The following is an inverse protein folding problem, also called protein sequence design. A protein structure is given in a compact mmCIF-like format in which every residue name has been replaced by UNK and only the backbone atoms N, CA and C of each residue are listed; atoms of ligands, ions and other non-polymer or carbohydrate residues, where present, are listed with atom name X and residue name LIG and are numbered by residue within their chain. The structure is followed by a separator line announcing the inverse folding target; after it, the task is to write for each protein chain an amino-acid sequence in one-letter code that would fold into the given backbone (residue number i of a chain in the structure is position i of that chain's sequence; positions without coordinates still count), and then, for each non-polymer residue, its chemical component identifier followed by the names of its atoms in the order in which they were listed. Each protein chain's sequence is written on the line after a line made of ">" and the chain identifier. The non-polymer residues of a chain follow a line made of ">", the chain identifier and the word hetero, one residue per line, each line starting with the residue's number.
data_IF_226373166379
#
_entry.id   IF_226373166379
#
_cell.length_a   1.000
_cell.length_b   1.000
_cell.length_c   1.000
_cell.angle_alpha   90.00
_cell.angle_beta   90.00
_cell.angle_gamma   90.00
#
_symmetry.space_group_name_H-M   'P 1'
#
loop_
_entity.id
_entity.type
_entity.pdbx_description
1 polymer ?
#
# COMPACT_ATOMS: atom_id res chain seq x y z
N UNK A 1 -60.19 58.84 13.24
CA UNK A 1 -59.05 58.99 12.61
C UNK A 1 -58.24 57.93 13.38
N UNK A 2 -58.02 56.96 12.71
CA UNK A 2 -56.49 56.19 12.92
C UNK A 2 -56.76 55.36 11.97
N UNK A 3 -56.06 55.68 10.84
CA UNK A 3 -55.19 54.50 9.70
C UNK A 3 -54.50 53.87 10.05
N UNK A 4 -54.15 52.33 9.79
CA UNK A 4 -53.32 51.09 10.07
C UNK A 4 -52.33 51.85 9.00
N UNK A 5 -51.01 51.43 9.38
CA UNK A 5 -50.00 51.68 8.04
C UNK A 5 -49.76 50.00 7.71
N UNK A 6 -49.58 50.24 6.38
CA UNK A 6 -49.37 48.67 5.75
C UNK A 6 -48.24 48.50 5.71
N UNK A 7 -47.83 47.49 6.58
CA UNK A 7 -46.62 46.60 6.09
C UNK A 7 -45.76 45.87 5.25
N UNK A 8 -45.06 46.53 4.90
CA UNK A 8 -44.59 46.43 3.41
C UNK A 8 -43.98 45.07 3.08
N UNK A 9 -44.26 44.00 2.15
CA UNK A 9 -44.02 42.26 1.86
C UNK A 9 -42.92 42.41 1.65
N UNK A 10 -41.93 42.01 2.41
CA UNK A 10 -40.44 41.35 2.59
C UNK A 10 -40.32 40.48 1.08
N UNK A 11 -39.73 41.38 -0.08
CA UNK A 11 -39.35 40.23 -0.80
C UNK A 11 -38.20 39.30 -0.01
N UNK A 12 -38.31 37.93 -0.35
CA UNK A 12 -37.45 37.05 0.43
C UNK A 12 -36.60 35.95 -0.99
N UNK A 13 -35.74 35.92 -0.66
CA UNK A 13 -34.60 35.23 -1.88
C UNK A 13 -34.51 33.64 -1.70
N UNK A 14 -35.22 33.21 -2.84
CA UNK A 14 -34.74 32.08 -2.57
C UNK A 14 -33.11 31.05 -1.83
N UNK A 15 -33.05 30.94 -1.36
CA UNK A 15 -32.21 30.08 -0.28
C UNK A 15 -31.13 28.96 -1.03
N UNK A 16 -29.86 29.26 -1.14
CA UNK A 16 -28.98 27.90 -1.71
C UNK A 16 -28.37 27.39 -0.85
N UNK A 17 -28.57 26.31 -1.12
CA UNK A 17 -28.00 25.09 -0.18
C UNK A 17 -26.68 24.48 -0.53
N UNK A 18 -26.13 24.80 0.67
CA UNK A 18 -24.68 24.82 1.14
C UNK A 18 -24.22 22.96 1.76
N UNK A 19 -23.39 22.15 1.47
CA UNK A 19 -23.02 21.17 1.80
C UNK A 19 -21.86 20.89 2.56
N UNK A 20 -21.74 20.79 3.91
CA UNK A 20 -20.98 20.75 4.72
C UNK A 20 -20.26 19.11 5.28
N UNK A 21 -19.54 18.26 5.21
CA UNK A 21 -19.09 16.91 5.60
C UNK A 21 -18.80 17.17 6.38
N UNK A 22 -18.44 16.63 7.77
CA UNK A 22 -17.92 16.76 9.05
C UNK A 22 -17.52 15.47 9.76
N UNK A 23 -16.39 14.92 10.60
CA UNK A 23 -16.60 13.73 11.70
C UNK A 23 -17.75 13.34 12.51
N UNK A 24 -18.29 12.65 12.79
CA UNK A 24 -18.92 12.40 14.04
C UNK A 24 -18.46 12.04 15.03
N UNK A 25 -18.36 12.83 16.28
CA UNK A 25 -17.67 12.77 17.28
C UNK A 25 -18.48 12.44 18.44
N UNK A 26 -19.94 11.90 18.46
CA UNK A 26 -20.76 12.01 19.46
C UNK A 26 -22.37 13.04 19.31
N UNK A 27 -23.25 12.74 19.63
CA UNK A 27 -24.50 13.30 19.21
C UNK A 27 -24.60 14.89 20.09
N UNK A 28 -24.10 15.19 21.18
CA UNK A 28 -23.93 16.18 21.74
C UNK A 28 -22.67 17.11 21.17
N UNK A 29 -21.62 16.82 20.83
CA UNK A 29 -20.79 17.34 19.80
C UNK A 29 -21.32 17.73 18.65
N UNK A 30 -21.42 16.84 18.27
CA UNK A 30 -22.48 17.34 16.72
C UNK A 30 -23.52 18.19 16.81
N UNK A 31 -24.29 18.26 17.96
CA UNK A 31 -25.54 19.37 17.83
C UNK A 31 -25.19 20.50 18.30
N UNK A 32 -23.91 20.56 19.21
CA UNK A 32 -23.19 21.58 19.36
C UNK A 32 -22.85 22.33 18.25
N UNK A 33 -22.13 21.42 17.46
CA UNK A 33 -21.32 22.34 16.20
C UNK A 33 -22.57 22.88 15.13
N UNK A 34 -23.39 21.97 15.07
CA UNK A 34 -24.36 22.08 14.38
C UNK A 34 -25.13 23.40 14.79
N UNK A 35 -25.31 23.83 15.70
CA UNK A 35 -26.21 24.98 16.14
C UNK A 35 -25.15 25.74 16.03
N UNK A 36 -23.93 26.29 16.43
CA UNK A 36 -22.88 27.42 16.48
C UNK A 36 -23.00 27.32 14.77
N UNK A 37 -22.43 26.71 13.65
CA UNK A 37 -22.66 26.66 12.13
C UNK A 37 -23.70 27.15 11.91
N UNK A 38 -24.99 26.52 12.06
CA UNK A 38 -26.07 27.86 11.36
C UNK A 38 -26.13 29.10 11.87
N UNK A 39 -26.17 29.02 13.15
CA UNK A 39 -26.24 30.48 13.64
C UNK A 39 -25.55 31.27 13.11
N UNK A 40 -24.18 31.05 12.75
CA UNK A 40 -22.84 31.76 11.88
C UNK A 40 -23.48 32.18 10.60
N UNK A 41 -23.48 31.14 10.12
CA UNK A 41 -23.79 31.15 8.58
C UNK A 41 -25.08 31.94 8.74
N UNK A 42 -26.62 31.88 9.34
CA UNK A 42 -27.39 32.76 9.49
C UNK A 42 -27.22 34.20 9.39
N UNK A 43 -25.86 34.61 10.22
CA UNK A 43 -25.58 35.88 10.05
C UNK A 43 -24.68 36.30 9.45
N UNK A 44 -23.91 35.35 8.58
CA UNK A 44 -22.82 35.75 7.95
C UNK A 44 -23.67 35.51 6.18
N UNK A 45 -24.35 34.63 5.71
CA UNK A 45 -24.93 34.33 4.79
C UNK A 45 -26.18 34.19 4.82
N UNK A 46 -27.24 35.22 4.96
CA UNK A 46 -28.47 34.74 5.09
C UNK A 46 -29.31 33.89 3.95
N UNK A 47 -28.40 34.29 2.86
CA UNK A 47 -29.19 33.59 1.59
C UNK A 47 -28.40 31.99 1.37
N UNK A 48 -27.87 31.74 2.32
CA UNK A 48 -27.18 29.69 2.19
C UNK A 48 -28.49 29.28 3.48
N UNK A 49 -28.67 27.90 2.97
CA UNK A 49 -29.47 26.99 3.91
C UNK A 49 -28.16 25.58 4.03
N UNK A 50 -27.28 25.92 5.15
CA UNK A 50 -26.61 24.85 5.59
C UNK A 50 -27.18 23.45 5.80
N UNK A 51 -26.72 22.26 4.68
CA UNK A 51 -26.49 20.58 5.19
C UNK A 51 -25.35 20.33 5.42
N UNK A 52 -25.39 19.85 7.02
CA UNK A 52 -24.49 19.03 7.21
C UNK A 52 -24.62 17.41 6.96
N UNK A 53 -23.37 17.22 6.82
CA UNK A 53 -23.34 15.44 6.98
C UNK A 53 -22.53 15.02 7.85
N UNK A 54 -22.83 14.57 9.12
CA UNK A 54 -21.84 13.85 9.74
C UNK A 54 -21.56 12.74 9.78
N UNK A 55 -20.44 12.22 8.88
CA UNK A 55 -19.73 11.05 8.83
C UNK A 55 -18.40 10.43 9.64
N UNK A 56 -19.06 9.16 10.68
CA UNK A 56 -17.69 8.14 10.88
C UNK A 56 -16.84 7.83 9.61
N UNK A 57 -15.73 7.51 10.48
CA UNK A 57 -14.58 6.48 10.20
C UNK A 57 -15.06 5.16 9.69
N UNK A 58 -15.03 4.83 8.52
CA UNK A 58 -16.15 3.25 8.39
C UNK A 58 -14.78 2.74 9.26
N UNK A 59 -15.09 1.48 10.62
CA UNK A 59 -13.94 1.08 11.49
C UNK A 59 -14.24 -0.55 10.20
N UNK A 60 -15.02 -1.12 9.90
CA UNK A 60 -15.25 -2.03 8.62
C UNK A 60 -14.68 -1.44 6.86
N UNK A 61 -13.39 -1.57 7.05
CA UNK A 61 -13.01 -2.14 5.60
C UNK A 61 -13.28 -3.20 4.53
N UNK A 62 -14.48 -3.26 4.15
CA UNK A 62 -14.78 -4.60 3.86
C UNK A 62 -13.70 -4.94 2.56
N UNK A 63 -12.93 -6.33 2.90
CA UNK A 63 -12.45 -7.12 1.84
C UNK A 63 -13.30 -7.12 0.72
N UNK A 64 -13.74 -6.68 -0.02
CA UNK A 64 -14.49 -5.97 -1.06
C UNK A 64 -13.91 -6.77 -2.68
N UNK A 65 -12.62 -6.97 -2.52
CA UNK A 65 -12.00 -7.94 -3.44
C UNK A 65 -11.50 -9.17 -3.03
N UNK A 66 -11.43 -10.12 -4.10
CA UNK A 66 -11.03 -11.64 -3.54
C UNK A 66 -9.55 -11.49 -3.80
N UNK A 67 -8.78 -12.26 -2.56
CA UNK A 67 -7.34 -12.43 -1.74
C UNK A 67 -6.30 -13.16 -3.35
N UNK A 68 -6.05 -12.12 -3.76
CA UNK A 68 -5.34 -12.39 -4.85
C UNK A 68 -3.87 -12.67 -4.79
N UNK A 69 -4.00 -14.62 -5.42
CA UNK A 69 -2.60 -15.32 -4.75
C UNK A 69 -1.23 -14.25 -4.56
N UNK A 70 -1.00 -14.93 -3.68
CA UNK A 70 0.90 -14.64 -3.84
C UNK A 70 1.38 -14.74 -4.72
N UNK A 71 1.38 -15.32 -5.70
CA UNK A 71 2.39 -15.55 -6.79
C UNK A 71 1.71 -14.23 -7.86
N UNK A 72 0.32 -13.77 -8.15
CA UNK A 72 0.08 -12.52 -8.61
C UNK A 72 0.93 -11.36 -8.22
N UNK A 73 1.57 -11.01 -6.82
CA UNK A 73 2.12 -10.11 -6.60
C UNK A 73 3.17 -9.10 -7.27
N UNK A 74 3.02 -8.21 -7.64
CA UNK A 74 4.36 -7.11 -8.26
C UNK A 74 4.92 -6.51 -6.64
N UNK A 75 5.82 -5.91 -7.58
CA UNK A 75 6.44 -4.65 -6.67
C UNK A 75 6.72 -5.19 -5.19
N UNK A 76 7.26 -6.66 -5.09
CA UNK A 76 8.04 -7.24 -4.20
C UNK A 76 9.45 -7.92 -3.48
N UNK A 77 9.69 -7.80 -2.48
CA UNK A 77 11.01 -8.80 -2.17
C UNK A 77 10.54 -9.97 -2.40
N UNK A 78 11.07 -11.23 -2.54
CA UNK A 78 10.28 -12.76 -2.30
C UNK A 78 11.93 -13.41 -1.99
N UNK A 79 11.78 -14.38 -1.32
CA UNK A 79 12.42 -15.55 -0.92
C UNK A 79 12.20 -16.71 -1.83
N UNK A 80 13.66 -17.38 -2.20
CA UNK A 80 13.51 -18.78 -2.86
C UNK A 80 14.59 -19.82 -1.28
N UNK A 81 13.71 -20.82 -1.15
CA UNK A 81 14.18 -21.91 -0.11
C UNK A 81 14.32 -22.96 -0.91
N UNK A 82 15.57 -23.35 -0.58
CA UNK A 82 15.93 -24.90 -1.76
C UNK A 82 15.98 -26.14 -0.29
N UNK A 83 15.27 -26.97 -0.73
CA UNK A 83 15.15 -28.50 0.50
C UNK A 83 16.46 -28.53 0.85
N UNK A 84 17.96 -28.51 0.26
CA UNK A 84 18.56 -28.29 1.25
C UNK A 84 18.99 -27.06 2.48
N UNK A 85 18.37 -26.05 2.25
CA UNK A 85 18.73 -25.09 3.60
C UNK A 85 19.25 -24.12 2.51
N UNK A 86 19.71 -23.83 1.39
CA UNK A 86 19.88 -22.59 0.47
C UNK A 86 18.94 -22.09 0.28
N UNK A 87 19.31 -21.12 -0.18
CA UNK A 87 18.27 -20.12 0.61
C UNK A 87 18.87 -18.31 -0.92
N UNK A 88 17.83 -17.95 -1.62
CA UNK A 88 17.75 -16.78 -1.86
C UNK A 88 16.97 -15.21 -2.16
N UNK A 89 17.13 -14.58 -1.31
CA UNK A 89 16.48 -13.18 -2.16
C UNK A 89 16.95 -12.26 -3.57
N UNK A 90 15.84 -11.88 -3.84
CA UNK A 90 15.47 -11.54 -4.94
C UNK A 90 14.38 -10.25 -4.83
N UNK A 91 14.59 -9.17 -5.60
CA UNK A 91 12.88 -8.57 -6.40
C UNK A 91 12.49 -8.46 -7.24
N UNK A 92 11.06 -8.36 -7.44
CA UNK A 92 10.82 -8.26 -8.61
C UNK A 92 9.70 -6.92 -8.45
N UNK A 93 10.01 -6.28 -9.93
CA UNK A 93 8.50 -5.35 -9.88
C UNK A 93 7.37 -6.00 -10.60
N UNK A 94 7.57 -6.87 -11.16
CA UNK A 94 6.24 -7.83 -12.00
C UNK A 94 5.75 -8.87 -11.62
N UNK A 95 5.15 -9.52 -11.85
CA UNK A 95 4.12 -10.74 -10.82
C UNK A 95 5.18 -11.31 -10.56
N UNK A 96 5.49 -12.06 -9.13
CA UNK A 96 6.14 -13.07 -9.21
C UNK A 96 5.70 -14.31 -9.31
N UNK A 97 4.92 -14.82 -10.35
CA UNK A 97 4.81 -15.94 -10.85
C UNK A 97 5.90 -16.37 -11.96
N UNK A 98 5.75 -15.19 -13.19
CA UNK A 98 6.42 -14.45 -14.28
C UNK A 98 7.88 -14.83 -13.71
N UNK A 99 8.46 -14.13 -12.76
CA UNK A 99 9.64 -14.25 -12.04
C UNK A 99 10.25 -15.34 -11.47
N UNK A 100 9.31 -16.69 -10.75
CA UNK A 100 9.65 -17.93 -10.43
C UNK A 100 9.91 -18.51 -11.86
N UNK A 101 9.02 -18.36 -12.96
CA UNK A 101 9.43 -19.34 -13.96
C UNK A 101 10.22 -18.89 -14.54
N UNK A 102 11.17 -17.61 -15.03
CA UNK A 102 12.28 -17.34 -15.36
C UNK A 102 13.87 -18.49 -14.37
N UNK A 103 13.77 -18.66 -13.41
CA UNK A 103 14.44 -19.39 -12.58
C UNK A 103 14.12 -20.69 -12.72
N UNK A 104 12.73 -21.08 -12.82
CA UNK A 104 11.96 -22.42 -13.15
C UNK A 104 11.53 -22.86 -14.19
N UNK A 105 12.51 -22.90 -15.55
CA UNK A 105 12.03 -22.92 -17.14
C UNK A 105 11.68 -24.49 -17.19
N UNK A 106 10.50 -24.47 -17.90
CA UNK A 106 9.81 -26.06 -18.06
C UNK A 106 10.60 -27.15 -18.55
N UNK A 107 11.67 -26.82 -19.29
CA UNK A 107 12.55 -27.75 -19.92
C UNK A 107 13.74 -28.39 -18.33
N UNK A 108 13.82 -27.70 -17.37
CA UNK A 108 14.40 -28.50 -15.65
C UNK A 108 13.73 -29.94 -15.82
N UNK A 109 12.97 -30.12 -15.68
CA UNK A 109 12.09 -30.93 -15.30
C UNK A 109 12.06 -32.16 -16.78
N UNK A 110 12.40 -32.04 -17.75
CA UNK A 110 12.75 -32.29 -18.83
C UNK A 110 14.09 -33.22 -19.46
N UNK A 111 15.09 -32.45 -18.08
CA UNK A 111 16.24 -33.36 -18.52
C UNK A 111 17.08 -32.20 -19.66
N UNK A 112 16.63 -31.22 -20.24
CA UNK A 112 16.92 -30.59 -21.21
C UNK A 112 17.99 -29.67 -20.90
N UNK A 113 19.20 -29.66 -21.04
CA UNK A 113 20.61 -28.89 -21.23
C UNK A 113 20.32 -27.13 -21.65
N UNK A 114 19.75 -26.45 -21.66
CA UNK A 114 19.78 -25.20 -21.74
C UNK A 114 20.93 -24.13 -20.57
N UNK A 115 21.13 -22.86 -21.57
CA UNK A 115 21.67 -21.64 -20.90
C UNK A 115 21.14 -21.46 -19.21
N UNK A 116 22.31 -21.30 -18.68
CA UNK A 116 21.46 -21.43 -17.28
C UNK A 116 22.26 -19.48 -16.80
N UNK A 117 20.31 -19.03 -16.33
CA UNK A 117 20.80 -17.71 -16.44
C UNK A 117 20.45 -16.75 -15.07
N UNK A 118 20.56 -17.96 -13.89
CA UNK A 118 20.34 -17.27 -12.58
C UNK A 118 20.84 -17.95 -11.70
N UNK A 119 21.21 -17.42 -10.12
CA UNK A 119 22.34 -18.76 -9.46
C UNK A 119 21.20 -19.69 -8.92
N UNK A 120 19.32 -18.93 -9.00
CA UNK A 120 18.75 -20.43 -8.41
C UNK A 120 19.02 -21.84 -9.38
N UNK A 121 18.67 -21.21 -10.47
CA UNK A 121 18.99 -22.28 -11.79
C UNK A 121 20.00 -23.34 -11.55
N UNK A 122 21.28 -22.40 -11.21
CA UNK A 122 22.66 -22.94 -11.62
C UNK A 122 22.99 -23.89 -10.51
N UNK A 123 21.97 -23.43 -9.33
CA UNK A 123 22.48 -24.24 -8.07
C UNK A 123 21.48 -25.91 -8.02
N UNK A 124 20.01 -25.77 -8.70
CA UNK A 124 18.98 -26.59 -8.82
C UNK A 124 19.66 -27.49 -9.92
N UNK A 125 20.39 -27.33 -10.76
CA UNK A 125 21.33 -27.65 -11.85
C UNK A 125 22.12 -28.78 -11.39
N UNK A 126 23.20 -28.03 -10.56
CA UNK A 126 24.35 -28.23 -10.13
C UNK A 126 24.24 -29.64 -8.59
N UNK A 127 22.84 -29.60 -8.18
CA UNK A 127 22.69 -30.24 -7.02
C UNK A 127 21.76 -31.46 -7.56
N UNK A 128 21.14 -31.51 -8.81
CA UNK A 128 19.60 -32.04 -9.02
C UNK A 128 18.37 -32.05 -7.55
N UNK A 129 18.45 -31.09 -6.83
CA UNK A 129 16.71 -30.90 -6.61
C UNK A 129 15.92 -30.00 -7.25
N UNK A 130 14.74 -30.78 -6.82
CA UNK A 130 13.89 -30.17 -7.79
C UNK A 130 13.04 -29.26 -6.39
N UNK A 131 12.52 -27.79 -7.47
CA UNK A 131 11.59 -26.88 -6.58
C UNK A 131 10.42 -26.59 -7.49
N UNK A 132 9.39 -26.48 -6.30
CA UNK A 132 8.16 -26.11 -7.43
C UNK A 132 8.00 -24.51 -6.77
N UNK A 133 7.18 -24.19 -7.64
CA UNK A 133 6.68 -22.04 -7.73
C UNK A 133 6.24 -22.34 -6.40
N UNK A 134 5.06 -22.92 -6.33
CA UNK A 134 3.98 -22.37 -5.19
C UNK A 134 4.76 -22.87 -3.57
N UNK A 135 5.63 -23.71 -3.23
CA UNK A 135 6.06 -23.89 -1.92
C UNK A 135 7.20 -23.31 -1.95
N UNK A 136 8.34 -23.66 -3.00
CA UNK A 136 9.87 -22.93 -2.76
C UNK A 136 10.03 -21.31 -2.98
N UNK A 137 9.07 -20.62 -3.29
CA UNK A 137 8.89 -19.19 -3.35
C UNK A 137 8.11 -18.25 -2.28
N UNK A 138 8.28 -17.44 -1.55
CA UNK A 138 7.75 -16.88 -0.54
C UNK A 138 7.52 -15.47 -0.81
N UNK A 139 6.73 -14.64 -0.53
CA UNK A 139 7.10 -12.74 -0.60
C UNK A 139 7.58 -12.26 0.84
N UNK A 140 8.45 -11.54 1.22
CA UNK A 140 9.00 -11.44 2.68
C UNK A 140 8.88 -9.80 2.46
N UNK A 141 8.68 -9.11 1.71
CA UNK A 141 8.36 -7.49 2.01
C UNK A 141 7.37 -7.59 0.60
N UNK A 142 6.43 -6.16 0.69
CA UNK A 142 5.48 -5.66 -0.37
C UNK A 142 5.35 -4.28 -0.49
N UNK A 143 5.99 -3.61 -1.77
CA UNK A 143 5.83 -2.29 -1.49
C UNK A 143 4.36 -2.07 -1.83
N UNK A 144 3.91 -0.53 -0.92
CA UNK A 144 2.64 -0.22 -0.98
C UNK A 144 2.23 0.40 -2.54
N UNK A 145 0.94 0.33 -2.94
CA UNK A 145 0.76 0.58 -4.13
C UNK A 145 0.17 2.01 -4.20
N UNK A 146 0.19 2.67 -2.91
CA UNK A 146 -0.05 3.89 -3.06
C UNK A 146 1.40 4.71 -3.29
N UNK A 147 2.14 4.42 -3.53
CA UNK A 147 3.45 5.15 -3.64
C UNK A 147 3.42 5.52 -5.38
N UNK A 148 4.27 6.46 -6.02
CA UNK A 148 4.56 6.45 -7.08
C UNK A 148 5.28 5.54 -7.77
N UNK A 149 5.69 5.28 -9.38
CA UNK A 149 6.25 4.00 -9.38
C UNK A 149 7.54 4.00 -9.25
N UNK A 150 8.27 5.30 -9.65
CA UNK A 150 9.68 5.95 -9.77
C UNK A 150 10.24 5.82 -8.04
N UNK A 151 9.42 5.85 -6.92
CA UNK A 151 9.52 5.49 -5.59
C UNK A 151 9.45 4.54 -4.85
N UNK A 152 8.82 3.45 -5.80
CA UNK A 152 9.02 1.92 -5.23
C UNK A 152 10.04 0.97 -5.66
N UNK A 153 10.48 1.49 -6.73
CA UNK A 153 11.68 0.99 -7.24
C UNK A 153 12.79 1.14 -6.78
N UNK A 154 13.22 2.33 -6.20
CA UNK A 154 14.02 3.05 -4.84
C UNK A 154 13.71 2.08 -4.10
N UNK A 155 12.40 1.96 -3.48
CA UNK A 155 11.98 1.27 -2.56
C UNK A 155 12.15 -0.37 -2.36
N UNK A 156 12.18 -0.86 -3.55
CA UNK A 156 12.53 -2.38 -3.66
C UNK A 156 13.94 -2.08 -3.94
N UNK A 157 15.13 -1.52 -4.23
CA UNK A 157 16.03 -1.62 -4.49
C UNK A 157 17.03 -1.24 -2.69
N UNK A 158 16.24 -0.91 -2.35
CA UNK A 158 16.68 -0.57 -0.67
C UNK A 158 16.40 -1.87 0.26
N UNK A 159 14.93 -1.81 0.17
CA UNK A 159 14.58 -3.49 0.46
C UNK A 159 15.10 -4.50 0.00
N UNK A 160 15.69 -4.61 -0.91
CA UNK A 160 16.45 -5.54 -1.32
C UNK A 160 17.70 -6.35 -0.46
N UNK A 161 18.78 -4.91 -0.78
CA UNK A 161 19.70 -4.78 -0.01
C UNK A 161 20.14 -4.94 1.33
N UNK A 162 18.90 -4.42 2.08
CA UNK A 162 18.39 -4.85 3.49
C UNK A 162 17.84 -6.44 3.78
N UNK A 163 17.44 -6.74 3.34
CA UNK A 163 17.02 -8.37 2.96
C UNK A 163 18.01 -9.40 3.35
N UNK A 164 18.64 -8.77 1.83
CA UNK A 164 20.00 -9.89 1.72
C UNK A 164 20.99 -9.48 3.19
N UNK A 165 20.87 -8.31 3.38
CA UNK A 165 22.43 -8.29 4.40
C UNK A 165 22.02 -8.71 5.65
N UNK A 166 20.52 -8.56 6.22
CA UNK A 166 19.84 -9.39 7.15
C UNK A 166 19.79 -10.83 7.32
N UNK A 167 19.51 -11.82 6.19
CA UNK A 167 18.97 -12.79 6.28
C UNK A 167 20.71 -13.77 5.60
N UNK A 168 21.25 -12.81 5.16
CA UNK A 168 22.55 -13.55 4.42
C UNK A 168 22.44 -15.12 3.55
N UNK A 169 21.69 -14.75 2.86
CA UNK A 169 21.13 -16.03 1.33
C UNK A 169 22.20 -16.60 0.85
N UNK A 170 22.38 -18.23 0.91
CA UNK A 170 23.91 -18.50 0.08
C UNK A 170 23.87 -18.70 -1.26
N UNK A 171 22.34 -18.32 -2.15
CA UNK A 171 22.60 -18.16 -3.59
C UNK A 171 22.49 -17.04 -3.97
N UNK A 172 22.62 -15.70 -3.05
CA UNK A 172 22.65 -14.26 -4.13
C UNK A 172 24.13 -13.91 -3.91
N UNK A 173 24.61 -13.52 -5.43
CA UNK A 173 25.62 -13.61 -5.74
C UNK A 173 26.57 -12.01 -5.12
N UNK A 174 25.19 -11.23 -5.51
CA UNK A 174 25.37 -9.48 -5.27
C UNK A 174 25.83 -9.35 -3.47
N UNK A 175 25.39 -10.59 -2.67
CA UNK A 175 26.23 -10.38 -1.56
C UNK A 175 27.89 -9.53 -1.07
N UNK A 176 28.70 -9.71 -2.29
CA UNK A 176 29.85 -9.43 -2.26
C UNK A 176 29.97 -8.24 -2.80
N UNK A 177 28.71 -7.33 -3.29
CA UNK A 177 28.63 -5.60 -3.27
C UNK A 177 28.23 -4.96 -2.47
N UNK A 178 27.57 -5.26 -1.27
CA UNK A 178 26.63 -4.66 -0.16
C UNK A 178 27.75 -4.10 0.68
N UNK A 179 27.88 -2.68 0.33
CA UNK A 179 28.52 -1.66 1.32
C UNK A 179 27.71 -1.99 2.57
N UNK A 180 28.80 -1.98 3.83
CA UNK A 180 28.47 -1.67 5.18
C UNK A 180 27.16 -0.26 5.17
N UNK A 181 26.25 -0.60 5.52
CA UNK A 181 25.64 0.52 6.21
C UNK A 181 26.69 0.96 7.54
N UNK A 182 26.66 2.38 7.38
CA UNK A 182 27.30 2.81 8.77
C UNK A 182 26.76 2.41 10.40
N UNK A 183 27.53 2.00 11.06
CA UNK A 183 26.54 1.95 11.84
C UNK A 183 25.14 2.97 12.53
N UNK A 184 23.90 2.36 12.79
CA UNK A 184 23.08 3.42 13.31
C UNK A 184 23.33 4.07 14.46
N UNK A 185 24.41 5.55 14.59
CA UNK A 185 25.06 5.94 15.54
C UNK A 185 23.74 6.67 16.07
N UNK A 186 23.92 6.28 17.91
CA UNK A 186 22.36 6.61 18.74
C UNK A 186 21.95 7.85 18.37
N UNK A 187 21.33 8.22 17.82
CA UNK A 187 20.71 9.47 18.09
C UNK A 187 19.93 9.71 19.66
N UNK A 188 20.84 10.14 20.50
CA UNK A 188 20.89 10.41 21.19
C UNK A 188 19.84 11.98 21.29
N UNK A 189 18.54 11.76 21.81
CA UNK A 189 17.38 13.15 21.85
C UNK A 189 18.27 13.79 22.94
N UNK A 190 18.42 15.54 22.44
CA UNK A 190 18.76 16.34 23.31
C UNK A 190 17.60 17.42 23.31
#
# INVERSE_FOLDING_TARGET
>A
MVTKAKVGEIQTVKKKSLFMRLQFRGDAASEILTQRLRRTIQKSFNAGELRLIFSTRSLVTPKLKDELSRMTTSFCIYQFDCSCGASYIGRSSRNLHFRAREHLPAWLNKGLMKKVNSSILAHLVQTGHSASINQSFSIIYKVSNFLPKLVRLKVLQTAEAIAIRIKKPELCVHKKYIQPLPPLANIKAN
#
